data_IF_565392497827
#
_entry.id   IF_565392497827
#
_cell.length_a   1.000
_cell.length_b   1.000
_cell.length_c   1.000
_cell.angle_alpha   90.00
_cell.angle_beta   90.00
_cell.angle_gamma   90.00
#
_symmetry.space_group_name_H-M   'P 1'
#
loop_
_entity.id
_entity.type
_entity.pdbx_description
1 polymer ?
#
# COMPACT_ATOMS: atom_id res chain seq x y z
N UNK A 1 3.87 -5.20 -9.04
CA UNK A 1 4.06 -6.75 -9.18
C UNK A 1 4.88 -7.05 -9.90
N UNK A 2 4.58 -7.03 -11.65
CA UNK A 2 5.43 -7.47 -12.81
C UNK A 2 6.75 -7.43 -12.60
N UNK A 3 7.01 -6.51 -12.27
CA UNK A 3 8.92 -6.14 -12.08
C UNK A 3 9.74 -6.92 -10.72
N UNK A 4 8.48 -7.20 -9.79
CA UNK A 4 9.04 -8.37 -8.90
C UNK A 4 9.24 -9.62 -9.08
N UNK A 5 8.29 -9.82 -10.13
CA UNK A 5 8.35 -11.50 -10.62
C UNK A 5 9.54 -11.16 -11.56
N UNK A 6 9.25 -10.60 -12.51
CA UNK A 6 10.95 -10.35 -13.46
C UNK A 6 11.93 -10.60 -12.62
N UNK A 7 12.13 -9.95 -11.41
CA UNK A 7 13.18 -10.34 -10.48
C UNK A 7 13.72 -11.26 -10.11
N UNK A 8 12.94 -11.77 -9.41
CA UNK A 8 12.85 -13.43 -8.36
C UNK A 8 13.22 -14.38 -9.89
N UNK A 9 12.32 -14.30 -11.19
CA UNK A 9 12.75 -15.18 -11.88
C UNK A 9 14.25 -14.97 -12.77
N UNK A 10 14.54 -13.88 -13.01
CA UNK A 10 15.86 -13.57 -13.63
C UNK A 10 16.84 -13.91 -12.72
N UNK A 11 17.02 -13.59 -11.08
CA UNK A 11 17.50 -14.07 -10.06
C UNK A 11 18.03 -15.32 -9.79
N UNK A 12 16.66 -16.01 -10.17
CA UNK A 12 16.33 -17.54 -9.92
C UNK A 12 16.31 -17.61 -8.00
N UNK A 13 15.46 -15.98 -7.27
CA UNK A 13 15.46 -16.25 -6.15
C UNK A 13 14.32 -17.76 -5.59
N UNK A 14 14.53 -17.64 -4.47
CA UNK A 14 13.76 -19.02 -3.51
C UNK A 14 13.38 -18.59 -2.12
N UNK A 15 12.29 -18.98 -1.92
CA UNK A 15 11.71 -18.65 -0.63
C UNK A 15 10.35 -17.97 -0.44
N UNK A 16 10.20 -17.20 0.22
CA UNK A 16 8.66 -16.54 1.37
C UNK A 16 9.24 -14.71 0.71
N UNK A 17 8.64 -14.06 -0.48
CA UNK A 17 9.02 -12.42 -0.58
C UNK A 17 7.19 -11.97 -0.50
N UNK A 18 8.05 -10.67 0.27
CA UNK A 18 7.02 -9.72 0.57
C UNK A 18 6.66 -8.59 -0.57
N UNK A 19 5.76 -8.73 -1.12
CA UNK A 19 5.22 -7.74 -2.08
C UNK A 19 4.69 -6.59 -2.23
N UNK A 20 5.37 -5.57 -0.74
CA UNK A 20 4.55 -4.60 -0.39
C UNK A 20 6.06 -3.14 -1.19
N UNK A 21 5.15 -1.92 -1.01
CA UNK A 21 6.25 -0.71 -1.34
C UNK A 21 7.14 -0.76 0.15
N UNK A 22 7.94 -0.28 -0.13
CA UNK A 22 9.15 0.19 0.77
C UNK A 22 9.16 0.62 2.09
N UNK A 23 8.11 1.64 1.75
CA UNK A 23 7.36 2.61 2.59
C UNK A 23 6.56 2.28 3.25
N UNK A 24 5.75 1.14 4.10
CA UNK A 24 4.83 1.10 4.84
C UNK A 24 3.71 2.84 5.08
N UNK A 25 2.88 2.87 5.06
CA UNK A 25 1.89 3.76 5.68
C UNK A 25 0.72 3.48 6.58
N UNK A 26 0.44 4.27 7.33
CA UNK A 26 -0.82 4.24 8.38
C UNK A 26 -2.09 4.38 7.36
N UNK A 27 -3.09 4.46 7.47
CA UNK A 27 -4.31 4.62 7.05
C UNK A 27 -4.97 5.86 7.13
N UNK A 28 -4.62 6.59 8.09
CA UNK A 28 -4.49 8.22 8.01
C UNK A 28 -3.93 8.80 7.12
N UNK A 29 -2.43 8.29 6.93
CA UNK A 29 -1.55 9.34 5.74
C UNK A 29 -1.96 8.51 4.37
N UNK A 30 -2.47 7.46 4.19
CA UNK A 30 -2.92 7.32 2.52
C UNK A 30 -3.97 7.99 2.73
N UNK A 31 -5.46 7.73 3.55
CA UNK A 31 -6.38 8.79 3.05
C UNK A 31 -5.99 10.28 2.83
N UNK A 32 -5.33 10.55 3.34
CA UNK A 32 -4.91 12.28 3.74
C UNK A 32 -3.95 12.44 2.46
N UNK A 33 -3.13 11.44 1.55
CA UNK A 33 -2.43 11.29 0.56
C UNK A 33 -3.38 11.46 -1.06
N UNK A 34 -4.48 10.10 -0.43
CA UNK A 34 -5.87 10.37 -1.70
C UNK A 34 -6.52 11.19 -1.76
N UNK A 35 -6.80 12.05 -0.55
CA UNK A 35 -7.80 13.33 -0.68
C UNK A 35 -6.66 13.87 -1.19
N UNK A 36 -5.33 14.23 -0.94
CA UNK A 36 -4.49 15.28 -2.01
C UNK A 36 -5.09 14.94 -3.50
N UNK A 37 -4.27 14.28 -3.28
CA UNK A 37 -4.67 13.62 -5.66
C UNK A 37 -6.14 13.45 -5.78
N UNK A 38 -7.14 13.52 -5.39
CA UNK A 38 -8.60 13.54 -5.62
C UNK A 38 -9.03 15.33 -5.54
N UNK A 39 -8.41 15.78 -4.72
CA UNK A 39 -8.65 17.26 -4.94
C UNK A 39 -9.62 17.56 -3.92
N UNK A 40 -9.65 16.05 -2.84
CA UNK A 40 -10.81 16.03 -1.53
C UNK A 40 -10.76 16.46 -0.45
N UNK A 41 -11.46 17.03 0.46
CA UNK A 41 -11.31 17.20 1.90
C UNK A 41 -11.28 16.12 2.74
N UNK A 42 -10.59 15.74 3.61
CA UNK A 42 -10.56 14.36 4.51
C UNK A 42 -10.55 14.94 5.86
N UNK A 43 -11.65 15.15 6.36
CA UNK A 43 -11.62 16.24 8.13
C UNK A 43 -11.70 15.77 9.02
N UNK A 44 -13.12 14.54 8.63
CA UNK A 44 -13.28 13.34 9.78
C UNK A 44 -12.96 12.13 9.35
N UNK A 45 -12.37 11.06 9.87
CA UNK A 45 -12.45 9.93 10.29
C UNK A 45 -13.80 9.30 10.15
N UNK A 46 -13.74 7.76 9.47
CA UNK A 46 -14.93 6.99 9.58
C UNK A 46 -14.78 6.31 11.44
N UNK A 47 -15.98 6.16 11.72
CA UNK A 47 -15.72 5.31 13.07
C UNK A 47 -15.37 3.92 13.01
N UNK A 48 -14.97 3.29 13.69
CA UNK A 48 -14.88 1.51 13.47
C UNK A 48 -16.21 1.08 13.68
N UNK A 49 -17.29 1.59 14.41
CA UNK A 49 -18.45 0.81 14.57
C UNK A 49 -19.31 1.01 13.06
N UNK A 50 -19.01 1.80 12.63
CA UNK A 50 -19.71 2.58 11.27
C UNK A 50 -19.24 1.14 10.13
N UNK A 51 -17.77 1.25 9.85
CA UNK A 51 -17.30 0.41 9.04
C UNK A 51 -17.99 -1.15 9.64
N UNK A 52 -18.15 -1.55 10.98
CA UNK A 52 -18.40 -2.93 11.47
C UNK A 52 -19.75 -3.01 11.11
N UNK A 53 -20.68 -2.29 10.82
CA UNK A 53 -22.69 -2.02 10.02
C UNK A 53 -22.34 -2.26 8.85
N UNK A 54 -21.29 -1.29 8.27
CA UNK A 54 -21.56 -1.66 6.39
C UNK A 54 -21.07 -2.92 5.84
N UNK A 55 -19.91 -3.60 6.90
CA UNK A 55 -18.38 -4.67 6.52
C UNK A 55 -18.67 -5.49 7.42
N UNK A 56 -19.29 -6.01 8.65
CA UNK A 56 -19.26 -6.80 9.24
C UNK A 56 -18.40 -7.51 9.94
N UNK A 57 -17.93 -8.71 9.93
CA UNK A 57 -16.35 -9.36 9.78
C UNK A 57 -15.55 -8.34 9.24
N UNK A 58 -15.84 -7.89 8.06
CA UNK A 58 -14.86 -7.61 6.79
C UNK A 58 -13.98 -6.07 7.19
N UNK A 59 -14.74 -5.88 7.91
CA UNK A 59 -14.56 -4.34 8.83
C UNK A 59 -13.03 -4.87 9.42
N UNK A 60 -12.59 -5.87 9.98
CA UNK A 60 -11.43 -6.13 10.20
C UNK A 60 -10.43 -5.96 9.49
N UNK A 61 -10.19 -5.95 8.38
CA UNK A 61 -9.60 -6.05 7.49
C UNK A 61 -9.13 -4.36 7.08
N UNK A 62 -9.79 -3.65 7.42
CA UNK A 62 -10.24 -1.82 7.20
C UNK A 62 -9.79 -1.61 7.74
N UNK A 63 -9.97 -2.41 9.06
CA UNK A 63 -9.22 -1.42 10.39
C UNK A 63 -7.78 -2.38 11.13
N UNK A 64 -7.72 -3.30 10.34
CA UNK A 64 -6.20 -3.89 10.93
C UNK A 64 -5.12 -3.11 10.19
N UNK A 65 -4.17 -3.16 11.12
CA UNK A 65 -2.84 -2.96 10.56
C UNK A 65 -1.46 -3.44 10.25
N UNK A 66 -1.23 -3.55 8.93
CA UNK A 66 -0.11 -4.59 8.74
C UNK A 66 1.24 -3.52 8.23
N UNK A 67 2.49 -4.00 9.09
CA UNK A 67 3.50 -3.17 8.65
C UNK A 67 4.71 -4.35 8.29
N UNK A 68 4.17 -4.40 6.64
CA UNK A 68 5.07 -5.26 6.09
C UNK A 68 6.38 -4.96 5.42
N UNK A 69 7.57 -5.12 5.24
CA UNK A 69 8.90 -4.61 4.87
C UNK A 69 9.20 -5.84 3.64
N UNK A 70 9.44 -5.13 2.24
CA UNK A 70 10.26 -6.12 1.18
C UNK A 70 11.51 -6.14 1.24
N UNK A 71 12.11 -6.43 2.81
CA UNK A 71 13.36 -6.74 3.16
C UNK A 71 14.53 -7.66 1.67
N UNK A 72 13.31 -9.04 1.84
CA UNK A 72 14.36 -10.41 0.06
C UNK A 72 14.58 -8.98 -1.28
N UNK A 73 13.51 -8.38 -0.90
CA UNK A 73 13.44 -7.42 -2.45
C UNK A 73 14.26 -6.68 -2.60
N UNK A 74 14.27 -5.57 -1.82
CA UNK A 74 15.04 -4.84 -1.82
C UNK A 74 16.77 -4.92 -1.87
N UNK A 75 16.95 -6.16 -0.98
CA UNK A 75 18.52 -6.49 -0.68
C UNK A 75 18.72 -7.55 -1.99
N UNK A 76 17.93 -8.03 -3.06
CA UNK A 76 17.90 -8.52 -4.27
C UNK A 76 18.37 -7.19 -5.33
N UNK A 77 18.41 -5.73 -5.08
CA UNK A 77 18.38 -4.99 -5.62
C UNK A 77 17.37 -4.61 -6.47
N UNK A 78 16.01 -4.63 -6.08
CA UNK A 78 14.69 -3.92 -6.69
C UNK A 78 14.49 -2.64 -6.92
N UNK A 79 14.45 -1.63 -7.81
CA UNK A 79 13.71 -0.10 -7.24
C UNK A 79 12.38 -0.88 -7.83
N UNK A 80 11.97 0.12 -6.63
CA UNK A 80 10.14 0.43 -6.59
C UNK A 80 10.10 1.55 -7.82
N UNK A 81 9.26 1.53 -8.80
CA UNK A 81 8.43 2.44 -9.63
C UNK A 81 8.31 4.18 -8.64
N UNK A 82 7.85 3.34 -7.80
CA UNK A 82 7.21 4.69 -6.97
C UNK A 82 7.37 4.37 -5.43
N UNK A 83 8.24 4.92 -4.82
CA UNK A 83 8.53 5.23 -3.94
C UNK A 83 8.06 5.03 -2.27
N UNK A 84 6.87 6.42 -2.67
CA UNK A 84 6.32 6.91 -1.51
C UNK A 84 4.59 7.00 -1.83
N UNK A 85 3.45 6.96 -1.65
CA UNK A 85 2.52 7.14 -1.42
C UNK A 85 2.18 8.29 -2.37
N UNK A 86 2.56 9.02 -2.62
CA UNK A 86 1.71 10.17 -3.01
C UNK A 86 2.63 10.15 -4.33
N UNK A 87 3.17 9.85 -4.77
CA UNK A 87 4.17 9.34 -6.03
C UNK A 87 2.93 8.98 -7.10
N UNK A 88 2.61 7.57 -6.35
CA UNK A 88 1.53 6.72 -6.70
C UNK A 88 0.55 7.01 -6.45
N UNK A 89 -0.35 7.73 -5.79
CA UNK A 89 -1.99 7.91 -5.62
C UNK A 89 -1.65 9.23 -7.12
N UNK A 90 -0.96 10.29 -7.02
CA UNK A 90 -0.74 11.44 -8.10
C UNK A 90 -0.76 10.70 -9.57
N UNK A 91 -0.04 9.52 -9.89
CA UNK A 91 -0.02 9.01 -11.24
C UNK A 91 -1.93 8.47 -11.42
N UNK A 92 -2.10 7.42 -10.16
CA UNK A 92 -3.32 6.82 -10.08
C UNK A 92 -4.87 7.57 -10.92
N UNK A 93 -4.69 8.77 -10.02
CA UNK A 93 -5.53 9.83 -10.10
C UNK A 93 -5.83 10.32 -11.43
N UNK A 94 -4.65 10.68 -12.04
CA UNK A 94 -4.41 11.16 -13.28
C UNK A 94 -4.45 10.70 -14.51
N UNK A 95 -5.43 9.44 -14.41
CA UNK A 95 -5.62 8.35 -15.74
C UNK A 95 -7.36 8.57 -15.00
#
# INVERSE_FOLDING_TARGET
LMGIYKLIIEKNLTGIFNATAPSPVSNHTFTKALGKALHRPTIFPIPEFALRIMYSEAASVLTGSKEVYPYKILDAGYKFQYENINEALEEIVSH
#
